data_IF_246038024118
#
_entry.id   IF_246038024118
#
_cell.length_a   1.000
_cell.length_b   1.000
_cell.length_c   1.000
_cell.angle_alpha   90.00
_cell.angle_beta   90.00
_cell.angle_gamma   90.00
#
_symmetry.space_group_name_H-M   'P 1'
#
loop_
_entity.id
_entity.type
_entity.pdbx_description
1 polymer ?
#
# COMPACT_ATOMS: atom_id res chain seq x y z
N UNK A 1 -0.02 11.99 -8.96
CA UNK A 1 -0.56 13.23 -8.62
C UNK A 1 1.01 13.60 -8.32
N UNK A 2 1.43 15.02 -8.61
CA UNK A 2 2.08 16.38 -8.13
C UNK A 2 2.12 15.96 -6.27
N UNK A 3 1.58 16.35 -5.73
CA UNK A 3 1.70 16.22 -4.52
C UNK A 3 2.34 14.69 -3.67
N UNK A 4 2.13 12.99 -4.25
CA UNK A 4 2.79 12.04 -3.77
C UNK A 4 4.08 12.54 -4.33
N UNK A 5 4.38 12.47 -5.80
CA UNK A 5 5.77 12.66 -6.05
C UNK A 5 6.87 13.36 -4.96
N UNK A 6 5.97 15.01 -4.90
CA UNK A 6 6.45 15.91 -3.84
C UNK A 6 7.08 15.03 -2.43
N UNK A 7 6.00 14.55 -1.53
CA UNK A 7 6.11 13.44 -0.62
C UNK A 7 7.12 12.23 -0.88
N UNK A 8 7.61 11.33 -1.62
CA UNK A 8 8.11 10.68 -2.06
C UNK A 8 9.72 11.21 -2.19
N UNK A 9 9.89 12.36 -3.00
CA UNK A 9 10.66 12.88 -3.27
C UNK A 9 11.41 13.35 -1.57
N UNK A 10 10.73 14.27 -1.08
CA UNK A 10 11.32 14.27 0.36
C UNK A 10 11.03 13.86 1.62
N UNK A 11 11.04 12.38 0.80
CA UNK A 11 11.28 10.79 2.09
C UNK A 11 12.66 10.86 2.72
N UNK A 12 13.80 11.92 2.09
CA UNK A 12 15.01 11.52 2.27
C UNK A 12 15.73 10.18 1.93
N UNK A 13 17.43 10.05 1.99
CA UNK A 13 17.71 8.61 1.06
C UNK A 13 17.46 7.85 2.52
N UNK A 14 16.98 6.69 1.43
CA UNK A 14 17.36 5.43 2.14
C UNK A 14 15.86 5.48 2.92
N UNK A 15 14.89 6.23 2.76
CA UNK A 15 13.56 6.10 3.44
C UNK A 15 12.51 5.95 1.82
N UNK A 16 12.92 6.23 0.75
CA UNK A 16 11.48 6.30 0.15
C UNK A 16 10.78 5.21 -0.28
N UNK A 17 11.53 4.17 0.05
CA UNK A 17 10.69 2.67 -0.38
C UNK A 17 9.80 2.29 1.12
N UNK A 18 10.10 2.79 2.29
CA UNK A 18 9.43 2.62 3.45
C UNK A 18 7.83 3.72 3.14
N UNK A 19 8.21 4.88 2.92
CA UNK A 19 7.60 6.31 2.02
C UNK A 19 6.68 5.65 1.22
N UNK A 20 7.00 4.69 0.32
CA UNK A 20 5.97 4.43 -0.53
C UNK A 20 4.89 3.02 -0.38
N UNK A 21 5.53 1.97 0.60
CA UNK A 21 4.83 1.36 1.47
C UNK A 21 4.03 1.53 2.30
N UNK A 22 4.17 2.69 2.71
CA UNK A 22 3.55 3.53 3.90
C UNK A 22 1.97 4.23 2.84
N UNK A 23 2.34 4.49 1.95
CA UNK A 23 1.34 5.16 0.83
C UNK A 23 0.66 4.25 0.27
N UNK A 24 1.03 2.78 -0.11
CA UNK A 24 -0.11 2.01 -0.24
C UNK A 24 -1.18 1.62 0.90
N UNK A 25 -0.40 1.87 1.90
CA UNK A 25 -1.37 0.98 2.76
C UNK A 25 -2.42 2.30 3.07
N UNK A 26 -2.27 3.37 2.97
CA UNK A 26 -3.18 4.65 3.48
C UNK A 26 -3.72 4.55 1.74
N UNK A 27 -3.46 4.26 1.01
CA UNK A 27 -4.03 3.77 -0.06
C UNK A 27 -5.46 2.84 0.03
N UNK A 28 -4.95 1.90 0.51
CA UNK A 28 -5.96 0.58 0.59
C UNK A 28 -6.73 1.05 1.50
N UNK A 29 -6.94 1.26 2.48
CA UNK A 29 -7.40 1.85 3.76
C UNK A 29 -8.49 2.65 3.10
N UNK A 30 -7.69 3.52 2.16
CA UNK A 30 -8.74 4.61 1.70
C UNK A 30 -10.13 3.94 1.04
N UNK A 31 -9.76 2.93 -0.08
CA UNK A 31 -10.01 1.53 -1.14
C UNK A 31 -11.40 1.24 0.02
N UNK A 32 -10.81 0.59 1.05
CA UNK A 32 -11.92 0.16 2.17
C UNK A 32 -13.31 0.45 2.31
N UNK A 33 -12.87 1.95 2.28
CA UNK A 33 -14.27 2.49 3.05
C UNK A 33 -15.12 3.36 1.99
N UNK A 34 -14.40 2.60 0.69
CA UNK A 34 -15.42 2.93 -0.48
C UNK A 34 -16.78 2.15 -0.78
N UNK A 35 -17.73 2.93 -1.18
CA UNK A 35 -18.60 1.85 -1.08
C UNK A 35 -18.39 1.69 -2.56
N UNK A 36 -18.83 -0.35 -2.76
CA UNK A 36 -18.75 -1.50 -4.36
C UNK A 36 -17.05 -1.78 -3.96
N UNK A 37 -16.57 -1.43 -3.30
CA UNK A 37 -15.08 -2.15 -3.66
C UNK A 37 -14.85 -3.28 -2.58
N UNK A 38 -14.65 -4.66 -3.32
CA UNK A 38 -14.89 -5.82 -2.95
C UNK A 38 -13.12 -6.33 -2.57
N UNK A 39 -12.13 -5.70 -2.99
CA UNK A 39 -10.42 -6.02 -2.38
C UNK A 39 -10.20 -5.11 -3.52
N UNK A 40 -8.58 -5.58 -3.29
CA UNK A 40 -7.06 -4.89 -4.24
C UNK A 40 -6.90 -6.26 -4.92
N UNK A 41 -6.47 -5.28 -6.01
CA UNK A 41 -5.04 -6.20 -6.60
C UNK A 41 -3.77 -5.44 -6.25
N UNK A 42 -3.10 -6.18 -5.62
CA UNK A 42 -1.87 -5.30 -5.43
C UNK A 42 -0.64 -6.27 -6.15
N UNK A 43 -0.29 -5.17 -7.36
CA UNK A 43 0.61 -5.37 -7.86
C UNK A 43 2.61 -4.78 -7.44
N UNK A 44 3.39 -5.85 -7.54
CA UNK A 44 4.55 -5.57 -6.50
C UNK A 44 5.86 -6.06 -7.66
N UNK A 45 5.57 -5.56 -8.75
CA UNK A 45 7.22 -5.87 -9.71
C UNK A 45 8.54 -5.99 -9.30
N UNK A 46 9.11 -6.61 -9.58
CA UNK A 46 10.37 -7.10 -8.64
C UNK A 46 10.40 -6.32 -7.15
N UNK A 47 8.84 -6.94 -6.48
CA UNK A 47 8.87 -6.64 -5.38
C UNK A 47 7.78 -7.51 -4.53
N UNK A 48 8.10 -8.46 -4.80
CA UNK A 48 6.85 -9.71 -4.40
C UNK A 48 7.07 -9.99 -3.08
N UNK A 49 8.67 -9.69 -2.62
CA UNK A 49 9.28 -10.45 -1.40
C UNK A 49 8.27 -9.03 0.25
N UNK A 50 7.54 -8.02 -0.72
CA UNK A 50 7.36 -7.29 -0.19
C UNK A 50 5.50 -7.27 0.44
N UNK A 51 4.90 -8.35 -0.85
CA UNK A 51 3.46 -8.23 -0.84
C UNK A 51 2.80 -9.01 0.83
N UNK A 52 3.63 -9.65 1.19
CA UNK A 52 3.19 -10.27 2.84
C UNK A 52 3.17 -8.98 3.34
N UNK A 53 4.22 -8.47 3.80
CA UNK A 53 4.56 -7.22 4.34
C UNK A 53 3.43 -6.33 4.42
N UNK A 54 2.77 -5.84 2.93
CA UNK A 54 2.24 -4.89 3.11
C UNK A 54 0.80 -5.44 3.29
N UNK A 55 0.21 -6.41 2.73
CA UNK A 55 -0.65 -6.86 3.36
C UNK A 55 -1.01 -7.38 4.23
N UNK A 56 0.31 -7.68 5.29
CA UNK A 56 -0.23 -7.53 7.33
C UNK A 56 -0.51 -6.16 7.71
N UNK A 57 0.32 -5.59 7.26
CA UNK A 57 0.14 -3.94 7.67
C UNK A 57 -1.08 -3.09 7.18
N UNK A 58 -1.56 -3.63 6.38
CA UNK A 58 -3.11 -3.14 5.39
C UNK A 58 -4.45 -3.92 5.99
N UNK A 59 -3.99 -4.67 7.14
CA UNK A 59 -4.80 -5.86 7.78
C UNK A 59 -6.09 -6.00 6.23
N UNK A 60 -5.53 -6.84 5.60
CA UNK A 60 -5.76 -7.53 4.23
C UNK A 60 -5.54 -9.13 4.76
N UNK A 61 -5.22 -9.55 5.85
CA UNK A 61 -4.66 -10.65 6.34
C UNK A 61 -5.66 -10.82 7.79
N UNK A 62 -5.64 -12.18 8.48
CA UNK A 62 -6.05 -13.18 7.20
C UNK A 62 -7.30 -12.86 6.28
N UNK A 63 -7.26 -13.52 5.39
CA UNK A 63 -8.34 -13.73 4.21
C UNK A 63 -9.51 -14.40 5.04
N UNK A 64 -10.55 -13.37 4.55
CA UNK A 64 -11.93 -13.93 4.86
C UNK A 64 -12.41 -14.96 5.25
N UNK A 65 -12.95 -15.93 5.84
CA UNK A 65 -13.62 -17.55 5.93
C UNK A 65 -14.97 -16.79 5.49
N UNK A 66 -14.98 -17.07 4.17
CA UNK A 66 -16.40 -17.42 3.50
C UNK A 66 -16.94 -18.77 3.45
#
# INVERSE_FOLDING_TARGET
>A
PDSIIKRLQGAGKGKVAGAGIKFAIEQIEEFREMEGIAGVHLMAIEWEHRVPEIAELAGMLPRPKV
#
